data_IF_308563866231
#
_entry.id   IF_308563866231
#
_cell.length_a   1.000
_cell.length_b   1.000
_cell.length_c   1.000
_cell.angle_alpha   90.00
_cell.angle_beta   90.00
_cell.angle_gamma   90.00
#
_symmetry.space_group_name_H-M   'P 1'
#
loop_
_entity.id
_entity.type
_entity.pdbx_description
1 polymer ?
#
# COMPACT_ATOMS: atom_id res chain seq x y z
N UNK A 1 32.65 -31.82 -8.76
CA UNK A 1 33.21 -30.60 -9.61
C UNK A 1 31.74 -29.84 -9.98
N UNK A 2 30.73 -29.21 -9.03
CA UNK A 2 29.71 -28.99 -9.11
C UNK A 2 29.73 -26.89 -9.52
N UNK A 3 29.28 -27.37 -11.03
CA UNK A 3 30.09 -25.80 -11.84
C UNK A 3 28.73 -24.66 -11.40
N UNK A 4 29.41 -23.63 -10.49
CA UNK A 4 28.62 -22.42 -9.66
C UNK A 4 28.18 -21.47 -10.96
N UNK A 5 27.84 -21.68 -11.95
CA UNK A 5 27.83 -20.55 -12.43
C UNK A 5 26.01 -20.13 -13.16
N UNK A 6 25.18 -20.47 -12.25
CA UNK A 6 23.85 -20.00 -12.93
C UNK A 6 22.83 -19.36 -11.51
N UNK A 7 23.31 -18.74 -10.94
CA UNK A 7 22.54 -17.81 -9.84
C UNK A 7 22.59 -16.14 -10.04
N UNK A 8 21.99 -15.52 -10.88
CA UNK A 8 21.50 -13.99 -10.91
C UNK A 8 20.54 -14.23 -12.37
N UNK A 9 19.46 -14.36 -12.02
CA UNK A 9 18.18 -13.48 -12.93
C UNK A 9 17.16 -13.59 -11.28
N UNK A 10 17.15 -13.08 -10.49
CA UNK A 10 16.15 -12.60 -9.65
C UNK A 10 15.51 -11.23 -9.97
N UNK A 11 13.71 -11.57 -10.43
CA UNK A 11 13.11 -11.04 -11.03
C UNK A 11 13.19 -10.21 -10.13
N UNK A 12 12.70 -8.77 -9.86
CA UNK A 12 11.72 -7.84 -9.63
C UNK A 12 10.73 -7.80 -10.01
N UNK A 13 9.66 -8.50 -9.14
CA UNK A 13 8.34 -9.75 -9.52
C UNK A 13 7.52 -8.46 -8.53
N UNK A 14 7.64 -7.10 -8.07
CA UNK A 14 7.02 -6.50 -7.22
C UNK A 14 5.41 -6.20 -7.50
N UNK A 15 4.79 -7.16 -6.97
CA UNK A 15 3.19 -6.74 -6.63
C UNK A 15 2.22 -6.67 -7.70
N UNK A 16 2.43 -7.34 -8.77
CA UNK A 16 1.68 -7.65 -9.94
C UNK A 16 0.83 -9.22 -10.00
N UNK A 17 0.08 -9.92 -8.99
CA UNK A 17 -0.60 -11.25 -9.16
C UNK A 17 -0.98 -11.51 -11.37
N UNK A 18 -0.39 -12.39 -11.65
CA UNK A 18 -0.39 -12.41 -13.06
C UNK A 18 -2.24 -12.98 -12.83
N UNK A 19 -3.24 -11.80 -13.45
CA UNK A 19 -4.79 -12.01 -14.00
C UNK A 19 -4.48 -12.46 -15.46
N UNK A 20 -5.39 -14.01 -15.26
CA UNK A 20 -5.33 -14.77 -16.69
C UNK A 20 -7.08 -13.74 -16.98
N UNK A 21 -6.72 -12.96 -18.36
CA UNK A 21 -8.09 -12.79 -18.81
C UNK A 21 -8.83 -13.59 -19.16
N UNK A 22 -9.97 -13.82 -18.95
CA UNK A 22 -10.86 -14.37 -19.54
C UNK A 22 -11.93 -13.19 -20.54
N UNK A 23 -12.05 -12.83 -21.66
CA UNK A 23 -12.77 -12.13 -21.68
C UNK A 23 -14.70 -12.67 -21.89
N UNK A 24 -15.45 -12.36 -21.26
CA UNK A 24 -16.98 -12.39 -22.15
C UNK A 24 -17.84 -11.69 -22.13
N UNK A 25 -18.06 -11.47 -23.60
CA UNK A 25 -18.90 -10.21 -24.17
C UNK A 25 -20.37 -10.56 -23.47
N UNK A 26 -21.18 -10.16 -23.50
CA UNK A 26 -22.26 -9.90 -23.77
C UNK A 26 -22.97 -9.04 -22.86
N UNK A 27 -23.98 -8.17 -23.04
CA UNK A 27 -24.46 -7.63 -24.05
C UNK A 27 -26.26 -6.75 -23.34
N UNK A 28 -25.93 -5.56 -24.36
CA UNK A 28 -27.01 -4.60 -24.34
C UNK A 28 -28.45 -4.04 -22.96
N UNK A 29 -28.69 -3.09 -22.69
CA UNK A 29 -29.51 -2.29 -22.19
C UNK A 29 -29.80 -1.15 -21.40
N UNK A 30 -30.53 -0.29 -22.33
CA UNK A 30 -30.76 1.34 -22.39
C UNK A 30 -31.48 1.84 -21.24
N UNK A 31 -31.46 2.83 -21.00
CA UNK A 31 -31.90 4.28 -20.43
C UNK A 31 -32.69 4.46 -19.04
N UNK A 32 -32.13 5.37 -18.83
CA UNK A 32 -32.85 6.84 -19.34
C UNK A 32 -32.66 7.36 -17.45
N UNK A 33 -32.13 8.58 -17.46
CA UNK A 33 -32.70 9.87 -16.77
C UNK A 33 -33.36 10.02 -14.90
N UNK A 34 -32.45 10.85 -14.83
CA UNK A 34 -32.79 11.65 -13.16
C UNK A 34 -31.65 12.63 -12.91
N UNK A 35 -31.54 14.06 -13.26
CA UNK A 35 -30.93 14.78 -13.02
C UNK A 35 -31.46 15.56 -11.73
N UNK A 36 -30.83 14.97 -10.19
CA UNK A 36 -30.85 15.85 -8.87
C UNK A 36 -29.84 16.83 -8.62
N UNK A 37 -30.27 17.79 -8.95
CA UNK A 37 -28.53 19.26 -8.32
C UNK A 37 -27.66 18.87 -7.38
N UNK A 38 -26.22 19.18 -7.68
CA UNK A 38 -25.75 18.73 -5.69
C UNK A 38 -26.30 20.05 -5.18
N UNK A 39 -26.48 19.76 -3.52
CA UNK A 39 -26.48 20.67 -2.99
C UNK A 39 -24.94 20.83 -2.82
N UNK A 40 -24.61 22.31 -2.08
CA UNK A 40 -23.63 22.78 -1.66
C UNK A 40 -22.69 22.07 -0.35
N UNK A 41 -21.44 21.11 -0.88
CA UNK A 41 -20.78 20.97 0.35
C UNK A 41 -20.42 22.29 1.57
N UNK A 42 -20.97 22.05 2.42
CA UNK A 42 -20.70 22.16 3.59
C UNK A 42 -18.93 22.73 3.78
N UNK A 43 -18.37 23.65 4.47
CA UNK A 43 -17.11 24.06 4.92
C UNK A 43 -16.47 23.03 5.60
N UNK A 44 -14.63 23.46 5.42
CA UNK A 44 -13.97 21.82 5.83
C UNK A 44 -14.14 22.11 7.63
N UNK A 45 -15.10 21.52 8.25
CA UNK A 45 -14.77 21.50 9.28
C UNK A 45 -13.75 20.51 9.80
N UNK A 46 -12.47 21.15 10.44
CA UNK A 46 -12.18 20.97 11.75
C UNK A 46 -10.56 19.86 11.94
N UNK A 47 -9.02 19.98 12.20
CA UNK A 47 -8.34 19.90 12.43
C UNK A 47 -8.32 18.82 14.01
N UNK A 48 -9.78 18.41 14.35
CA UNK A 48 -10.21 17.78 15.67
C UNK A 48 -10.67 16.34 15.40
N UNK A 49 -10.88 16.20 14.09
CA UNK A 49 -10.96 14.43 14.19
C UNK A 49 -9.72 13.90 14.26
N UNK A 50 -8.55 14.16 13.97
CA UNK A 50 -7.29 13.55 13.78
C UNK A 50 -7.17 13.05 14.81
N UNK A 51 -7.40 13.47 16.20
CA UNK A 51 -6.76 12.84 17.50
C UNK A 51 -8.10 11.99 17.99
N UNK A 52 -9.34 12.09 17.36
CA UNK A 52 -10.39 11.15 18.10
C UNK A 52 -10.40 9.45 17.46
N UNK A 53 -9.32 9.06 16.96
CA UNK A 53 -9.06 8.10 15.75
C UNK A 53 -8.15 6.79 16.78
N UNK A 54 -7.43 7.81 18.40
CA UNK A 54 -6.23 6.88 18.85
C UNK A 54 -7.44 6.17 19.80
N UNK A 55 -6.67 5.20 19.71
CA UNK A 55 -7.68 4.23 20.96
C UNK A 55 -7.38 4.88 22.43
N UNK A 56 -8.21 4.37 23.45
CA UNK A 56 -7.77 4.79 24.90
C UNK A 56 -6.88 3.31 25.42
N UNK A 57 -6.08 3.97 26.25
CA UNK A 57 -5.60 3.44 27.48
C UNK A 57 -4.76 1.96 26.69
N UNK A 58 -3.71 2.89 25.82
CA UNK A 58 -3.02 2.11 25.24
C UNK A 58 -1.33 2.49 26.00
N UNK A 59 -0.97 1.23 26.17
CA UNK A 59 0.56 1.50 27.13
C UNK A 59 1.31 2.33 26.48
N UNK A 60 2.30 2.35 26.64
CA UNK A 60 4.03 3.25 26.43
C UNK A 60 4.27 2.48 24.92
N UNK A 61 4.48 1.38 25.04
CA UNK A 61 5.18 0.48 24.15
C UNK A 61 4.02 0.57 22.99
N UNK A 62 2.34 0.06 22.92
CA UNK A 62 1.84 0.31 22.30
C UNK A 62 1.77 1.81 21.20
N UNK A 63 1.27 2.73 22.05
CA UNK A 63 1.37 4.00 21.41
C UNK A 63 2.74 4.33 20.68
N UNK A 64 3.74 3.87 21.12
CA UNK A 64 5.15 4.45 20.69
C UNK A 64 4.98 3.38 18.93
N UNK A 65 4.37 2.28 18.65
CA UNK A 65 4.40 1.63 17.88
C UNK A 65 3.75 1.84 16.50
N UNK A 66 2.41 2.62 16.86
CA UNK A 66 1.64 3.44 16.26
C UNK A 66 1.97 4.74 15.64
N UNK A 67 2.78 5.27 16.32
CA UNK A 67 3.58 6.56 16.22
C UNK A 67 4.71 6.40 15.24
N UNK A 68 5.10 5.61 15.38
CA UNK A 68 6.48 4.66 14.46
C UNK A 68 5.35 4.44 12.82
N UNK A 69 4.29 4.01 12.95
CA UNK A 69 3.41 3.54 12.00
C UNK A 69 2.86 4.99 11.54
N UNK A 70 2.69 5.93 11.66
CA UNK A 70 2.42 6.66 11.34
C UNK A 70 2.93 7.70 10.69
N UNK A 71 4.25 7.49 11.15
CA UNK A 71 5.43 8.35 10.65
C UNK A 71 5.60 7.42 9.55
N UNK A 72 6.06 6.03 9.51
CA UNK A 72 6.33 5.47 8.20
C UNK A 72 5.51 6.00 6.98
N UNK A 73 4.32 5.97 7.12
CA UNK A 73 3.35 5.72 6.06
C UNK A 73 3.07 7.47 5.88
N UNK A 74 3.24 8.16 6.60
CA UNK A 74 2.87 9.90 6.07
C UNK A 74 4.14 10.12 6.00
N UNK A 75 5.13 10.08 6.28
CA UNK A 75 6.55 11.25 6.18
C UNK A 75 7.41 10.18 4.89
N UNK A 76 7.66 9.01 5.82
CA UNK A 76 8.81 8.22 5.43
C UNK A 76 8.63 7.20 3.88
N UNK A 77 7.07 6.29 3.89
CA UNK A 77 6.70 6.20 2.47
C UNK A 77 6.18 7.12 1.77
N UNK A 78 5.50 8.25 2.04
CA UNK A 78 4.34 9.24 0.57
C UNK A 78 5.64 10.34 0.82
N UNK A 79 7.04 10.63 1.88
CA UNK A 79 7.82 11.71 1.47
C UNK A 79 8.96 10.65 1.09
N UNK A 80 9.52 9.53 -0.04
CA UNK A 80 9.90 8.75 -0.09
C UNK A 80 11.18 8.90 0.17
N UNK A 81 11.42 8.79 1.49
CA UNK A 81 12.72 9.13 2.61
C UNK A 81 12.92 7.52 2.97
N UNK A 82 13.96 6.77 1.70
CA UNK A 82 13.87 5.46 1.88
C UNK A 82 15.17 5.35 2.54
N UNK A 83 16.20 5.75 3.27
CA UNK A 83 16.82 5.86 4.14
C UNK A 83 16.55 5.94 5.67
N UNK A 84 15.29 6.00 5.69
CA UNK A 84 14.68 6.05 7.15
C UNK A 84 14.32 4.92 7.53
N UNK A 85 13.56 4.07 6.43
CA UNK A 85 12.64 2.91 6.85
C UNK A 85 12.88 1.81 7.67
N UNK A 86 14.33 1.78 8.20
CA UNK A 86 15.23 0.93 9.22
C UNK A 86 14.72 1.56 11.01
N UNK A 87 14.39 2.76 10.73
CA UNK A 87 13.28 3.55 12.03
C UNK A 87 12.00 2.58 12.60
N UNK A 88 11.61 1.85 11.43
CA UNK A 88 10.10 1.19 11.32
C UNK A 88 10.53 -0.40 11.37
N UNK A 89 11.06 -1.02 10.26
CA UNK A 89 11.81 -2.06 9.90
C UNK A 89 12.76 -2.77 10.65
N UNK A 90 12.54 -4.30 11.00
CA UNK A 90 14.05 -4.79 10.85
C UNK A 90 14.43 -5.22 9.63
N UNK A 91 16.27 -5.13 10.10
CA UNK A 91 16.71 -5.85 8.80
C UNK A 91 16.39 -7.41 8.00
N UNK A 92 15.57 -7.82 9.36
CA UNK A 92 15.15 -9.36 8.49
C UNK A 92 13.85 -9.60 8.82
N UNK A 93 13.04 -8.20 8.01
CA UNK A 93 11.43 -7.96 7.93
C UNK A 93 11.08 -8.85 6.94
N UNK A 94 9.63 -9.40 7.43
CA UNK A 94 9.21 -10.29 6.49
C UNK A 94 7.70 -9.63 6.14
N UNK A 95 7.62 -9.52 4.93
CA UNK A 95 6.25 -8.76 4.29
C UNK A 95 5.34 -9.42 3.52
N UNK A 96 4.35 -10.07 3.94
CA UNK A 96 3.70 -10.00 3.34
C UNK A 96 2.40 -9.98 2.52
N UNK A 97 2.32 -10.27 1.11
CA UNK A 97 1.46 -9.29 0.07
C UNK A 97 -0.35 -10.22 -0.04
N UNK A 98 -0.76 -9.07 -0.63
CA UNK A 98 -2.25 -9.12 -0.56
C UNK A 98 -2.44 -10.31 -2.09
N UNK A 99 -1.49 -10.92 -2.64
CA UNK A 99 -1.51 -11.88 -3.66
C UNK A 99 -1.50 -13.34 -2.96
N UNK A 100 -0.64 -12.91 -1.83
CA UNK A 100 -0.45 -14.45 -0.60
C UNK A 100 1.03 -14.72 -0.66
N UNK A 101 1.68 -13.86 -1.83
CA UNK A 101 3.46 -14.03 -1.81
C UNK A 101 4.44 -13.24 -0.55
N UNK A 102 5.41 -13.76 -0.13
CA UNK A 102 6.43 -12.79 0.80
C UNK A 102 7.74 -12.67 0.55
N UNK A 103 7.99 -11.28 1.01
CA UNK A 103 9.55 -10.57 0.62
C UNK A 103 10.19 -11.01 1.81
N UNK A 104 11.26 -11.29 1.95
CA UNK A 104 12.55 -10.89 3.02
C UNK A 104 13.24 -10.04 2.59
N UNK A 105 13.79 -9.67 3.87
CA UNK A 105 14.81 -8.66 3.97
C UNK A 105 14.12 -6.84 3.93
N UNK A 106 15.00 -6.16 4.35
CA UNK A 106 14.75 -4.32 4.37
C UNK A 106 15.18 -4.05 3.17
N UNK A 107 16.23 -4.28 2.67
CA UNK A 107 16.78 -4.07 1.29
C UNK A 107 15.43 -4.32 -0.09
N UNK A 108 14.80 -5.34 0.00
CA UNK A 108 13.72 -5.80 -0.84
C UNK A 108 12.64 -5.05 -0.28
N UNK A 109 12.13 -4.87 0.66
CA UNK A 109 11.11 -4.45 0.86
C UNK A 109 11.13 -3.10 0.52
N UNK A 110 12.15 -2.12 0.81
CA UNK A 110 12.56 -0.91 -0.10
C UNK A 110 12.28 -0.67 -1.30
N UNK A 111 13.08 -1.96 -1.85
CA UNK A 111 12.69 -1.59 -3.72
C UNK A 111 11.26 -2.10 -4.28
N UNK A 112 10.81 -2.94 -3.23
CA UNK A 112 9.47 -3.26 -3.55
C UNK A 112 8.51 -2.10 -3.20
N UNK A 113 8.58 -1.13 -1.90
CA UNK A 113 7.77 0.38 -2.06
C UNK A 113 8.10 1.20 -3.41
N UNK A 114 9.44 1.40 -3.39
CA UNK A 114 10.02 2.02 -4.59
C UNK A 114 9.59 1.85 -6.13
N UNK A 115 9.47 0.47 -6.32
CA UNK A 115 8.62 0.33 -7.16
C UNK A 115 7.04 0.79 -7.32
N UNK A 116 6.62 1.16 -6.80
CA UNK A 116 5.38 2.26 -7.03
C UNK A 116 4.88 3.10 -7.35
N UNK A 117 6.53 4.42 -7.07
CA UNK A 117 6.76 4.83 -7.61
C UNK A 117 7.14 5.43 -8.67
N UNK A 118 7.17 4.11 -9.29
CA UNK A 118 7.83 4.44 -10.40
C UNK A 118 7.08 4.48 -11.78
N UNK A 119 5.60 4.43 -11.63
CA UNK A 119 4.76 4.24 -11.88
C UNK A 119 3.59 5.82 -11.66
N UNK A 120 3.28 5.88 -10.27
CA UNK A 120 2.45 6.63 -10.18
C UNK A 120 3.65 7.75 -8.74
N UNK A 121 4.45 8.54 -9.21
CA UNK A 121 5.33 9.22 -8.30
C UNK A 121 4.81 9.85 -6.92
N UNK A 122 3.30 10.51 -7.31
CA UNK A 122 2.22 10.85 -6.27
C UNK A 122 1.70 10.32 -5.20
N UNK A 123 1.98 8.84 -5.17
CA UNK A 123 1.45 7.67 -4.39
C UNK A 123 1.75 8.82 -3.06
N UNK A 124 0.57 8.74 -2.05
CA UNK A 124 0.36 8.98 -0.73
C UNK A 124 -0.31 8.12 0.25
N UNK A 125 -0.19 7.96 1.39
CA UNK A 125 -0.86 7.86 2.05
C UNK A 125 -0.98 8.72 3.69
N UNK A 126 -1.92 9.65 3.37
CA UNK A 126 -2.81 10.47 4.61
C UNK A 126 -3.37 10.40 5.43
N UNK A 127 -3.80 9.45 5.89
CA UNK A 127 -4.96 8.92 6.92
C UNK A 127 -4.85 8.08 7.70
N UNK A 128 -4.74 7.68 8.70
CA UNK A 128 -4.90 6.52 9.44
C UNK A 128 -6.43 6.67 10.40
N UNK A 129 -7.51 6.05 9.47
CA UNK A 129 -9.02 6.16 9.88
C UNK A 129 -9.20 4.74 11.41
N UNK A 130 -8.40 3.98 11.20
CA UNK A 130 -8.69 3.75 12.61
C UNK A 130 -7.37 2.83 12.80
N UNK A 131 -6.92 2.67 14.04
CA UNK A 131 -5.57 2.24 15.01
C UNK A 131 -6.08 1.31 15.93
N UNK A 132 -4.97 -0.23 16.04
CA UNK A 132 -5.47 -0.90 17.06
C UNK A 132 -4.00 -1.32 17.32
N UNK A 133 -3.93 -1.58 18.62
CA UNK A 133 -2.65 -1.72 19.02
C UNK A 133 -2.89 -3.06 20.46
N UNK A 134 -2.30 -3.91 20.12
CA UNK A 134 -2.28 -4.78 21.84
C UNK A 134 -1.23 -5.82 21.77
N UNK A 135 -0.24 -5.26 22.89
CA UNK A 135 1.33 -5.92 23.06
C UNK A 135 2.20 -5.48 21.91
N UNK A 136 2.42 -6.42 20.91
CA UNK A 136 3.53 -6.24 20.46
C UNK A 136 2.86 -6.23 18.84
N UNK A 137 1.57 -6.06 18.73
CA UNK A 137 1.06 -6.37 17.36
C UNK A 137 0.22 -5.26 17.18
N UNK A 138 0.25 -4.34 16.08
CA UNK A 138 -0.38 -3.41 15.61
C UNK A 138 -1.47 -3.55 14.40
N UNK A 139 -2.57 -2.89 14.28
CA UNK A 139 -3.47 -3.43 12.78
C UNK A 139 -4.28 -1.29 12.61
N UNK A 140 -3.64 -1.27 11.30
CA UNK A 140 -3.88 0.18 10.86
C UNK A 140 -4.22 0.22 9.77
N UNK A 141 -5.64 1.24 9.11
CA UNK A 141 -6.26 0.64 8.35
C UNK A 141 -5.78 2.27 7.99
N UNK A 142 -5.45 2.08 6.43
CA UNK A 142 -4.84 3.20 5.31
C UNK A 142 -5.98 4.15 3.92
N UNK A 143 -5.51 4.82 3.67
CA UNK A 143 -5.99 5.13 2.25
C UNK A 143 -4.35 5.54 1.81
N UNK A 144 -4.21 4.93 0.16
CA UNK A 144 -3.34 5.12 -0.62
C UNK A 144 -3.71 5.53 -1.87
N UNK A 145 -3.48 6.43 -2.41
CA UNK A 145 -3.97 7.78 -3.34
C UNK A 145 -2.41 7.64 -4.32
N UNK A 146 -3.03 8.28 -5.31
CA UNK A 146 -2.25 8.73 -6.51
C UNK A 146 -2.81 8.33 -8.11
N UNK A 147 -1.96 8.70 -8.81
CA UNK A 147 -2.67 8.61 -9.99
C UNK A 147 -1.38 7.46 -11.08
N UNK A 148 -1.70 6.97 -12.47
CA UNK A 148 -1.27 6.16 -13.05
C UNK A 148 -0.54 7.56 -14.30
N UNK A 149 0.76 8.02 -14.47
CA UNK A 149 1.14 9.08 -14.87
C UNK A 149 2.54 8.12 -15.69
N UNK A 150 2.99 7.47 -15.33
CA UNK A 150 4.40 6.68 -15.92
C UNK A 150 4.28 5.28 -16.51
N UNK A 151 4.86 4.64 -17.66
CA UNK A 151 4.46 3.19 -17.93
C UNK A 151 5.47 2.60 -16.62
N UNK A 152 4.48 1.32 -16.11
CA UNK A 152 4.57 0.50 -15.25
C UNK A 152 4.82 -0.85 -15.61
N UNK A 153 6.08 -1.32 -15.16
CA UNK A 153 6.64 -2.83 -15.33
C UNK A 153 6.14 -3.99 -15.42
N UNK A 154 5.54 -4.95 -16.82
CA UNK A 154 4.48 -5.61 -16.62
C UNK A 154 4.97 -7.11 -15.83
N UNK A 155 6.17 -6.98 -15.26
CA UNK A 155 7.08 -8.14 -14.73
C UNK A 155 7.45 -9.22 -15.74
N UNK A 156 7.45 -8.72 -16.74
CA UNK A 156 7.49 -10.00 -18.37
C UNK A 156 8.44 -9.65 -19.08
N UNK A 157 9.05 -8.10 -18.54
CA UNK A 157 10.00 -7.33 -19.84
C UNK A 157 9.48 -5.99 -20.35
N UNK A 158 8.18 -5.82 -20.51
CA UNK A 158 7.44 -5.48 -21.24
C UNK A 158 6.82 -3.86 -20.24
N UNK A 159 5.89 -2.76 -20.81
CA UNK A 159 5.29 -2.40 -19.79
C UNK A 159 3.63 -1.77 -20.59
N UNK A 160 2.99 -1.87 -19.25
CA UNK A 160 1.91 -1.76 -19.15
C UNK A 160 1.61 0.18 -19.32
N UNK A 161 0.93 0.87 -20.17
CA UNK A 161 0.96 2.05 -20.25
C UNK A 161 0.04 2.98 -19.78
N UNK A 162 0.48 4.15 -19.11
CA UNK A 162 -0.12 5.17 -18.05
C UNK A 162 -1.46 5.18 -18.68
N UNK A 163 -2.83 5.14 -18.05
CA UNK A 163 -3.90 5.76 -18.40
C UNK A 163 -4.64 6.90 -17.86
N UNK A 164 -3.91 7.70 -16.70
CA UNK A 164 -3.74 9.27 -16.29
C UNK A 164 -4.87 8.57 -15.27
N UNK A 165 -5.52 8.23 -15.07
CA UNK A 165 -6.37 7.13 -13.60
C UNK A 165 -5.83 7.69 -12.43
N UNK A 166 -6.89 7.96 -11.46
CA UNK A 166 -6.28 8.58 -9.76
C UNK A 166 -7.13 7.14 -9.18
N UNK A 167 -6.19 6.32 -8.31
CA UNK A 167 -6.84 5.53 -7.42
C UNK A 167 -6.43 6.11 -6.18
N UNK A 168 -7.85 5.69 -5.15
CA UNK A 168 -7.49 5.65 -3.74
C UNK A 168 -8.34 4.48 -3.45
N UNK A 169 -7.58 3.68 -2.85
CA UNK A 169 -7.60 1.88 -2.23
C UNK A 169 -7.74 1.77 -0.52
N UNK A 170 -8.33 1.51 0.23
CA UNK A 170 -8.15 1.27 1.30
C UNK A 170 -7.61 -0.20 1.44
N UNK A 171 -6.61 0.11 2.47
CA UNK A 171 -5.51 -0.51 3.09
C UNK A 171 -5.88 -1.64 4.71
N UNK A 172 -5.54 -2.14 5.26
CA UNK A 172 -4.92 -2.74 6.44
C UNK A 172 -3.81 -3.31 6.72
N UNK A 173 -2.89 -2.52 7.40
CA UNK A 173 -1.22 -2.93 7.71
C UNK A 173 -1.74 -3.81 8.97
N UNK A 174 -0.89 -5.16 9.36
CA UNK A 174 -0.47 -5.56 10.04
C UNK A 174 0.85 -5.41 10.56
N UNK A 175 1.23 -5.39 11.79
CA UNK A 175 2.67 -4.91 11.94
C UNK A 175 3.07 -6.05 13.32
N UNK A 176 3.80 -6.59 13.26
CA UNK A 176 4.65 -7.63 14.42
C UNK A 176 5.73 -7.32 14.88
N UNK A 177 5.86 -6.57 15.84
CA UNK A 177 7.12 -5.51 16.50
C UNK A 177 7.77 -6.34 17.26
N UNK A 178 9.34 -5.92 17.37
CA UNK A 178 10.23 -6.77 18.11
C UNK A 178 10.73 -5.68 19.61
N UNK A 179 11.10 -6.03 20.61
CA UNK A 179 11.67 -5.74 21.39
C UNK A 179 12.67 -4.66 21.24
N UNK A 180 13.30 -3.96 20.08
CA UNK A 180 13.89 -3.13 19.44
C UNK A 180 13.24 -1.89 19.03
N UNK A 181 11.69 -2.02 19.05
CA UNK A 181 10.33 -1.30 18.30
C UNK A 181 10.39 -1.15 16.90
N UNK A 182 10.66 -2.25 16.54
CA UNK A 182 10.84 -2.18 14.69
C UNK A 182 9.99 -3.06 14.50
N UNK A 183 9.10 -3.56 13.59
CA UNK A 183 8.13 -4.24 12.61
C UNK A 183 9.35 -5.34 12.21
N UNK A 184 9.37 -6.67 13.28
CA UNK A 184 10.14 -7.86 12.71
C UNK A 184 8.72 -8.55 11.10
N UNK A 185 7.63 -8.35 11.08
CA UNK A 185 6.80 -9.09 10.03
C UNK A 185 5.44 -8.23 9.77
N UNK A 186 5.47 -7.92 8.80
CA UNK A 186 4.50 -6.78 7.96
C UNK A 186 3.39 -8.27 7.19
N UNK A 187 2.47 -7.67 7.61
CA UNK A 187 0.45 -8.12 6.49
C UNK A 187 -0.09 -7.07 5.64
N UNK A 188 0.27 -7.13 4.75
CA UNK A 188 -0.46 -5.98 3.85
C UNK A 188 -1.77 -6.71 3.41
N UNK A 189 -3.18 -5.86 2.93
CA UNK A 189 -3.96 -6.74 2.59
C UNK A 189 -4.91 -4.68 2.19
N UNK A 190 -5.29 -5.41 0.59
CA UNK A 190 -6.12 -4.28 -0.01
C UNK A 190 -6.66 -5.34 -0.87
N UNK A 191 -7.67 -4.53 -1.83
CA UNK A 191 -8.19 -5.59 -2.46
C UNK A 191 -7.81 -5.35 -4.26
N UNK A 192 -7.45 -5.59 -4.69
CA UNK A 192 -6.34 -5.84 -5.55
C UNK A 192 -7.19 -6.11 -7.00
N UNK A 193 -8.66 -6.18 -7.45
CA UNK A 193 -9.33 -5.75 -7.98
C UNK A 193 -9.82 -4.60 -8.20
N UNK A 194 -10.40 -4.17 -7.14
CA UNK A 194 -10.68 -3.03 -7.14
C UNK A 194 -9.58 -2.08 -7.40
N UNK A 195 -8.64 -2.14 -6.69
CA UNK A 195 -7.37 -1.19 -7.32
C UNK A 195 -7.17 -1.23 -9.04
N UNK A 196 -7.33 -2.32 -9.66
CA UNK A 196 -6.95 -2.30 -11.18
C UNK A 196 -8.02 -2.18 -11.69
N UNK A 197 -9.30 -1.69 -11.20
CA UNK A 197 -10.39 -0.97 -12.10
C UNK A 197 -10.25 0.01 -12.05
N UNK A 198 -9.35 1.05 -11.02
CA UNK A 198 -9.57 2.26 -10.94
C UNK A 198 -8.20 2.61 -11.46
N UNK A 199 -7.37 2.10 -11.93
CA UNK A 199 -6.11 1.92 -12.61
C UNK A 199 -6.25 1.72 -14.37
N UNK A 200 -8.13 1.57 -14.39
CA UNK A 200 -8.29 1.22 -15.88
C UNK A 200 -7.76 -0.15 -16.58
N UNK A 201 -7.11 -1.16 -15.63
CA UNK A 201 -6.63 -2.14 -16.44
C UNK A 201 -7.84 -3.47 -15.97
N UNK A 202 -8.64 -3.10 -15.69
CA UNK A 202 -9.85 -4.37 -15.43
C UNK A 202 -10.98 -4.51 -15.62
#
# INVERSE_FOLDING_TARGET
MIDRRNIRKGAVAAALGALALTAVATGTGLAASGASSPEPLGDPASTSQAESSWPANLTHEERKSLKVFDDLDFNVYSGQQWDRVDESHAKNIRVHWPDGHYTDGLDQHIADMKSQFVWAPDTRITEHPNRIAKGNLTSVTGVMQGTFTRPMPDGKGGFIQPTGKKFSVNMVTVGIWNKDGVMREEFLFWDNNTFYKQLGLA
#
